data_IF_874314111402
#
_entry.id   IF_874314111402
#
_cell.length_a   1.000
_cell.length_b   1.000
_cell.length_c   1.000
_cell.angle_alpha   90.00
_cell.angle_beta   90.00
_cell.angle_gamma   90.00
#
_symmetry.space_group_name_H-M   'P 1'
#
loop_
_entity.id
_entity.type
_entity.pdbx_description
1 polymer ?
#
# COMPACT_ATOMS: atom_id res chain seq x y z
N UNK A 1 -2.74 -16.23 -6.32
CA UNK A 1 -2.92 -14.65 -7.26
C UNK A 1 -3.48 -13.69 -7.51
N UNK A 2 -4.46 -13.46 -6.72
CA UNK A 2 -4.79 -11.86 -6.10
C UNK A 2 -3.94 -11.64 -5.65
N UNK A 3 -3.23 -11.98 -4.59
CA UNK A 3 -2.22 -11.82 -3.35
C UNK A 3 -1.04 -11.57 -4.08
N UNK A 4 -0.45 -11.72 -5.28
CA UNK A 4 1.08 -11.63 -5.90
C UNK A 4 0.22 -10.26 -6.61
N UNK A 5 -0.63 -9.89 -7.16
CA UNK A 5 -1.01 -8.51 -7.71
C UNK A 5 -1.10 -7.37 -6.58
N UNK A 6 -1.46 -7.99 -5.21
CA UNK A 6 -1.84 -6.53 -4.14
C UNK A 6 -0.27 -6.58 -3.84
N UNK A 7 0.85 -7.45 -3.98
CA UNK A 7 2.05 -7.61 -3.15
C UNK A 7 2.61 -6.27 -4.26
N UNK A 8 2.23 -6.98 -5.46
CA UNK A 8 3.21 -6.42 -6.12
C UNK A 8 2.56 -4.88 -6.27
N UNK A 9 1.67 -4.51 -6.54
CA UNK A 9 1.16 -2.60 -6.25
C UNK A 9 1.36 -2.41 -5.04
N UNK A 10 1.59 -3.08 -3.91
CA UNK A 10 1.95 -2.74 -2.45
C UNK A 10 3.36 -2.15 -3.06
N UNK A 11 4.41 -2.74 -2.87
CA UNK A 11 5.42 -2.83 -3.59
C UNK A 11 5.99 -1.10 -4.60
N UNK A 12 5.01 -1.14 -5.32
CA UNK A 12 4.78 -0.32 -6.04
C UNK A 12 4.54 1.35 -5.27
N UNK A 13 3.85 1.48 -4.39
CA UNK A 13 3.40 2.45 -3.46
C UNK A 13 4.68 3.03 -2.94
N UNK A 14 5.03 1.56 -2.36
CA UNK A 14 5.98 1.85 -1.45
C UNK A 14 7.62 2.46 -2.03
N UNK A 15 7.49 1.92 -2.91
CA UNK A 15 8.60 2.98 -3.64
C UNK A 15 8.35 4.18 -4.31
N UNK A 16 7.14 4.78 -3.95
CA UNK A 16 6.74 6.18 -4.71
C UNK A 16 7.00 6.71 -3.09
N UNK A 17 6.85 6.31 -1.90
CA UNK A 17 6.93 6.63 -0.56
C UNK A 17 8.67 7.24 -0.47
N UNK A 18 9.46 6.53 -1.12
CA UNK A 18 10.80 7.14 -0.66
C UNK A 18 11.55 7.12 -2.71
N UNK A 19 10.98 8.49 -3.23
CA UNK A 19 11.42 8.50 -4.75
C UNK A 19 12.89 9.49 -4.57
N UNK A 20 13.36 9.81 -3.52
CA UNK A 20 15.07 9.96 -3.53
C UNK A 20 15.50 8.50 -3.23
N UNK A 21 15.28 7.38 -2.98
CA UNK A 21 15.65 6.16 -2.84
C UNK A 21 15.59 5.89 -1.76
N UNK A 22 16.27 4.56 -1.32
CA UNK A 22 16.36 4.05 0.10
C UNK A 22 16.26 2.37 0.13
N UNK A 23 16.03 1.85 1.23
CA UNK A 23 15.23 0.39 1.18
C UNK A 23 13.67 0.18 2.00
N UNK A 24 13.31 -0.63 1.06
CA UNK A 24 11.92 -1.46 1.22
C UNK A 24 11.99 -2.81 2.17
N UNK A 25 11.80 -2.95 3.54
CA UNK A 25 11.59 -4.28 3.59
C UNK A 25 10.24 -4.46 3.83
N UNK A 26 10.08 -6.23 3.27
CA UNK A 26 9.02 -6.87 3.14
C UNK A 26 9.06 -7.92 4.09
N UNK A 27 7.65 -7.50 5.28
CA UNK A 27 7.54 -8.97 6.18
C UNK A 27 6.37 -9.94 5.89
N UNK A 28 6.03 -10.90 5.55
CA UNK A 28 4.87 -11.50 5.22
C UNK A 28 4.73 -12.92 6.70
N UNK A 29 3.39 -12.75 7.13
CA UNK A 29 3.57 -13.68 8.40
C UNK A 29 2.12 -14.21 8.44
N UNK A 30 1.64 -14.87 9.39
CA UNK A 30 0.40 -15.30 10.04
C UNK A 30 0.11 -16.42 8.71
N UNK A 31 -0.91 -17.14 8.07
CA UNK A 31 -1.45 -18.35 7.61
C UNK A 31 -1.06 -18.16 6.09
N UNK A 32 -0.14 -19.18 5.94
CA UNK A 32 -0.04 -18.85 4.00
C UNK A 32 -1.24 -18.27 3.36
N UNK A 33 -2.17 -18.91 3.59
CA UNK A 33 -3.53 -18.73 2.67
C UNK A 33 -4.03 -17.26 3.03
N UNK A 34 -3.74 -16.94 4.35
CA UNK A 34 -4.72 -15.59 4.77
C UNK A 34 -3.28 -14.46 5.19
N UNK A 35 -2.08 -14.11 4.36
CA UNK A 35 -1.11 -13.33 4.92
C UNK A 35 -1.51 -12.07 5.49
N UNK A 36 -0.84 -11.76 6.20
CA UNK A 36 -0.45 -10.20 6.51
C UNK A 36 0.60 -9.93 5.95
N UNK A 37 0.70 -8.88 4.87
CA UNK A 37 1.87 -7.80 4.35
C UNK A 37 1.88 -6.76 4.97
N UNK A 38 3.47 -6.73 5.46
CA UNK A 38 4.39 -5.35 5.73
C UNK A 38 5.03 -4.67 5.32
N UNK A 39 5.01 -3.25 4.62
CA UNK A 39 5.99 -3.01 3.84
C UNK A 39 6.24 -1.68 5.07
N UNK A 40 8.29 -1.74 4.75
CA UNK A 40 8.84 -0.50 5.69
C UNK A 40 9.52 0.01 4.50
N UNK A 41 8.89 1.26 3.91
CA UNK A 41 10.30 2.16 3.35
C UNK A 41 10.77 3.11 3.85
N UNK A 42 12.21 3.17 4.20
CA UNK A 42 13.05 4.15 4.67
C UNK A 42 14.38 4.33 3.61
N UNK A 43 13.79 5.92 3.73
CA UNK A 43 15.06 6.95 2.73
C UNK A 43 14.69 7.83 3.14
N UNK A 44 15.54 9.18 2.78
CA UNK A 44 15.26 10.61 2.99
C UNK A 44 14.22 10.88 2.51
N UNK A 45 13.46 12.17 3.16
CA UNK A 45 12.16 12.73 3.14
C UNK A 45 10.82 11.25 2.48
N UNK A 46 10.94 10.38 3.39
CA UNK A 46 10.23 8.98 3.23
C UNK A 46 8.94 9.84 3.47
N UNK A 47 7.45 9.56 2.91
CA UNK A 47 5.93 10.33 3.28
C UNK A 47 4.79 9.23 2.64
N UNK A 48 4.05 9.57 2.97
CA UNK A 48 3.17 8.85 2.21
C UNK A 48 2.81 9.66 0.76
N UNK A 49 2.56 8.72 0.03
CA UNK A 49 2.68 9.08 -1.78
C UNK A 49 1.36 10.21 -1.72
N UNK A 50 0.89 10.70 -2.21
CA UNK A 50 0.33 11.77 -2.17
C UNK A 50 -1.30 11.18 -2.94
N UNK A 51 -2.32 11.38 -2.26
CA UNK A 51 -3.94 10.82 -2.44
C UNK A 51 -3.35 9.59 -2.48
N UNK A 52 -2.29 8.54 -1.75
CA UNK A 52 -2.77 7.43 -1.21
C UNK A 52 -3.87 6.75 -0.21
N UNK A 53 -3.46 7.72 0.94
CA UNK A 53 -4.66 7.30 1.97
C UNK A 53 -6.02 7.35 1.49
N UNK A 54 -6.29 8.38 0.91
CA UNK A 54 -7.70 8.58 0.05
C UNK A 54 -8.64 7.49 -0.83
N UNK A 55 -7.65 7.52 -2.25
CA UNK A 55 -7.37 5.97 -3.16
C UNK A 55 -7.98 4.87 -2.59
N UNK A 56 -6.57 4.49 -1.41
CA UNK A 56 -6.63 3.18 -1.15
C UNK A 56 -7.87 2.46 -0.64
N UNK A 57 -8.60 3.67 0.05
CA UNK A 57 -9.78 3.44 0.63
C UNK A 57 -11.20 3.43 -0.31
N UNK A 58 -11.05 3.38 -1.63
CA UNK A 58 -11.82 3.17 -2.74
C UNK A 58 -12.88 4.62 -2.51
N UNK A 59 -11.97 5.56 -2.04
CA UNK A 59 -13.36 6.54 -1.80
C UNK A 59 -12.88 7.81 -3.33
N UNK A 60 -13.92 7.15 -4.30
CA UNK A 60 -13.62 7.97 -5.87
C UNK A 60 -15.38 8.75 -6.32
N UNK A 61 -16.40 8.59 -5.36
CA UNK A 61 -17.58 9.02 -5.73
C UNK A 61 -17.83 10.64 -6.98
N UNK A 62 -16.81 11.31 -6.14
CA UNK A 62 -16.89 13.11 -6.61
C UNK A 62 -15.13 13.31 -7.01
N UNK A 63 -14.54 12.32 -7.08
CA UNK A 63 -13.02 12.53 -7.35
C UNK A 63 -12.55 12.41 -8.63
N UNK A 64 -11.95 12.98 -9.07
CA UNK A 64 -10.86 12.58 -10.51
C UNK A 64 -9.83 12.47 -10.50
N UNK A 65 -9.54 11.25 -10.90
CA UNK A 65 -8.28 10.17 -10.90
C UNK A 65 -7.62 10.85 -11.87
N UNK A 66 -6.31 10.89 -10.90
CA UNK A 66 -5.38 11.41 -11.84
C UNK A 66 -3.94 10.59 -12.19
N UNK A 67 -3.10 10.80 -12.57
CA UNK A 67 -1.77 9.29 -13.06
C UNK A 67 -1.56 9.25 -11.35
N UNK A 68 -1.18 10.22 -10.54
CA UNK A 68 -1.38 10.03 -9.23
C UNK A 68 -1.87 8.64 -8.05
N UNK A 69 -3.22 9.00 -8.52
CA UNK A 69 -4.39 8.57 -7.64
C UNK A 69 -4.23 6.71 -7.95
N UNK A 70 -4.05 6.49 -9.40
CA UNK A 70 -4.39 5.71 -10.30
C UNK A 70 -3.97 3.85 -9.39
N UNK A 71 -2.56 4.35 -8.95
CA UNK A 71 -1.80 3.59 -8.54
C UNK A 71 -2.38 2.83 -7.12
N UNK A 72 -2.94 4.05 -6.23
CA UNK A 72 -3.52 3.71 -4.72
C UNK A 72 -4.99 2.98 -4.94
N UNK A 73 -5.61 3.88 -5.53
CA UNK A 73 -7.33 3.28 -5.82
C UNK A 73 -7.34 1.99 -7.07
N UNK A 74 -6.45 1.17 -7.43
CA UNK A 74 -6.06 -0.05 -7.97
C UNK A 74 -5.65 -1.00 -7.15
N UNK A 75 -4.93 -0.48 -5.88
CA UNK A 75 -4.41 -1.63 -5.11
C UNK A 75 -5.55 -1.47 -4.25
N UNK A 76 -6.51 -0.39 -3.63
CA UNK A 76 -7.06 -0.36 -2.83
C UNK A 76 -8.69 -1.28 -3.25
N UNK A 77 -8.73 -1.92 -4.67
CA UNK A 77 -9.60 -2.43 -5.13
C UNK A 77 -9.34 -3.92 -5.32
N UNK A 78 -7.86 -4.36 -5.59
CA UNK A 78 -7.55 -5.31 -5.28
C UNK A 78 -7.24 -5.38 -3.69
N UNK A 79 -7.36 -5.57 -2.89
CA UNK A 79 -7.27 -5.64 -1.72
C UNK A 79 -8.59 -5.93 -1.03
N UNK A 80 -9.47 -5.00 -1.57
CA UNK A 80 -10.83 -5.42 -1.23
C UNK A 80 -11.74 -6.73 -2.16
N UNK A 81 -10.73 -7.61 -3.16
CA UNK A 81 -11.18 -8.23 -3.56
C UNK A 81 -10.83 -9.38 -2.97
N UNK A 82 -9.77 -9.36 -2.68
CA UNK A 82 -8.78 -9.98 -1.47
C UNK A 82 -9.30 -10.29 -0.03
N UNK A 83 -10.07 -9.55 0.61
CA UNK A 83 -10.86 -9.52 1.67
C UNK A 83 -9.72 -9.44 2.65
N UNK A 84 -8.76 -8.40 2.12
CA UNK A 84 -7.99 -7.59 3.01
C UNK A 84 -8.46 -6.14 3.50
N UNK A 85 -7.50 -5.84 4.59
CA UNK A 85 -7.49 -4.29 4.66
C UNK A 85 -6.49 -3.43 4.71
N UNK A 86 -6.41 -2.64 4.07
CA UNK A 86 -4.70 -1.57 3.34
C UNK A 86 -5.00 -0.24 4.06
N UNK A 87 -3.74 -0.21 4.72
CA UNK A 87 -3.50 1.54 5.90
C UNK A 87 -2.15 1.49 4.83
N UNK A 88 -1.90 3.04 5.18
CA UNK A 88 -0.44 3.69 4.86
C UNK A 88 -0.45 4.59 5.96
N UNK A 89 0.79 4.57 6.46
CA UNK A 89 0.86 5.54 7.52
C UNK A 89 2.34 6.06 8.11
N UNK A 90 2.90 7.12 9.00
CA UNK A 90 3.99 6.92 8.98
C UNK A 90 4.06 6.83 10.17
N UNK A 91 5.34 5.90 10.70
CA UNK A 91 6.24 5.96 11.83
C UNK A 91 7.58 6.59 11.86
N UNK A 92 7.42 7.14 12.54
CA UNK A 92 8.55 8.63 12.46
C UNK A 92 8.90 8.80 11.24
N UNK A 93 10.16 8.39 11.07
CA UNK A 93 10.79 8.89 9.48
C UNK A 93 10.01 7.92 8.33
N UNK A 94 9.76 6.87 8.74
CA UNK A 94 9.58 5.45 8.32
C UNK A 94 8.25 5.52 7.74
N UNK A 95 8.20 5.13 6.57
CA UNK A 95 6.43 4.94 5.69
C UNK A 95 6.13 3.22 5.55
N UNK A 96 5.00 3.47 6.20
CA UNK A 96 4.62 1.77 6.78
C UNK A 96 3.15 1.13 5.63
N UNK A 97 3.71 0.33 5.13
CA UNK A 97 1.82 -0.32 4.32
C UNK A 97 1.49 -1.89 4.73
N UNK A 98 0.47 -1.54 5.32
CA UNK A 98 0.26 -2.96 6.16
C UNK A 98 -1.16 -3.44 5.22
N UNK A 99 -1.16 -4.79 5.06
CA UNK A 99 -2.42 -5.37 4.32
C UNK A 99 -2.42 -6.93 5.01
N UNK A 100 -4.06 -6.67 5.89
CA UNK A 100 -4.04 -7.62 6.96
C UNK A 100 -5.65 -8.64 6.54
N UNK A 101 -5.82 -9.58 7.00
CA UNK A 101 -6.93 -10.41 6.38
C UNK A 101 -7.88 -9.73 7.42
N UNK A 102 -9.06 -9.54 6.96
CA UNK A 102 -10.47 -8.69 7.48
C UNK A 102 -10.45 -10.39 8.49
N UNK A 103 -11.44 -9.99 9.39
CA UNK A 103 -11.76 -10.91 10.64
C UNK A 103 -12.92 -11.53 10.52
#
# INVERSE_FOLDING_TARGET
KDLVKLLLNMILIALAAIPRGGNISLNVSGDPERPTFSLVSQGINARVPTETERFLNGRTADDVLDARAIQPYFTGLVARECRMDIAAEMDGDDFRLLAKPRG
#
